data_IF_303330574610
#
_entry.id   IF_303330574610
#
_cell.length_a   1.000
_cell.length_b   1.000
_cell.length_c   1.000
_cell.angle_alpha   90.00
_cell.angle_beta   90.00
_cell.angle_gamma   90.00
#
_symmetry.space_group_name_H-M   'P 1'
#
loop_
_entity.id
_entity.type
_entity.pdbx_description
1 polymer ?
#
# COMPACT_ATOMS: atom_id res chain seq x y z
N UNK A 1 -21.80 19.42 18.24
CA UNK A 1 -21.60 18.81 16.94
C UNK A 1 -19.98 18.60 16.93
N UNK A 2 -20.42 17.56 15.61
CA UNK A 2 -19.01 17.04 15.32
C UNK A 2 -17.64 17.79 15.17
N UNK A 3 -16.65 17.54 15.27
CA UNK A 3 -15.53 18.39 15.01
C UNK A 3 -14.78 17.74 13.67
N UNK A 4 -14.46 18.25 12.73
CA UNK A 4 -13.99 17.51 11.40
C UNK A 4 -12.33 18.11 11.33
N UNK A 5 -11.96 16.83 11.34
CA UNK A 5 -10.44 17.39 11.24
C UNK A 5 -9.68 17.31 9.12
N UNK A 6 -9.36 18.68 9.06
CA UNK A 6 -8.95 18.23 7.63
C UNK A 6 -8.08 17.07 6.98
N UNK A 7 -7.93 16.79 6.02
CA UNK A 7 -7.02 15.88 5.33
C UNK A 7 -5.30 16.17 5.43
N UNK A 8 -4.21 15.51 5.87
CA UNK A 8 -3.05 15.79 6.24
C UNK A 8 -2.09 15.56 5.13
N UNK A 9 -2.98 14.95 3.71
CA UNK A 9 -2.38 15.24 2.49
C UNK A 9 -3.08 15.46 1.26
N UNK A 10 -2.21 15.76 0.24
CA UNK A 10 -3.05 16.71 -0.78
C UNK A 10 -2.97 15.25 -1.66
N UNK A 11 -4.06 15.47 -2.85
CA UNK A 11 -4.54 14.70 -3.40
C UNK A 11 -3.34 15.29 -4.70
N UNK A 12 -2.46 13.56 -5.45
CA UNK A 12 -1.77 14.10 -6.47
C UNK A 12 -2.47 13.53 -8.21
N UNK A 13 -3.16 12.43 -7.93
CA UNK A 13 -3.41 11.78 -9.17
C UNK A 13 -5.26 11.30 -8.80
N UNK A 14 -5.92 11.78 -10.19
CA UNK A 14 -7.19 11.70 -10.03
C UNK A 14 -7.82 10.28 -10.93
N UNK A 15 -8.70 9.94 -10.70
CA UNK A 15 -9.68 8.67 -11.42
C UNK A 15 -10.94 9.24 -11.56
N UNK A 16 -11.06 10.04 -13.24
CA UNK A 16 -12.09 9.99 -13.76
C UNK A 16 -13.56 9.18 -13.06
N UNK A 17 -14.45 9.25 -13.45
CA UNK A 17 -15.41 8.72 -13.12
C UNK A 17 -16.57 8.61 -14.29
N UNK A 18 -17.20 7.74 -14.75
CA UNK A 18 -18.40 7.98 -15.71
C UNK A 18 -19.50 8.72 -15.07
N UNK A 19 -19.78 9.96 -15.82
CA UNK A 19 -21.19 10.56 -15.80
C UNK A 19 -22.00 9.61 -15.58
N UNK A 20 -23.43 9.44 -14.60
CA UNK A 20 -24.20 8.31 -14.50
C UNK A 20 -25.55 9.09 -14.29
N UNK A 21 -26.69 8.78 -15.39
CA UNK A 21 -28.01 9.89 -14.84
C UNK A 21 -28.73 9.58 -13.89
N UNK A 22 -29.51 9.64 -13.81
CA UNK A 22 -30.95 9.86 -12.26
C UNK A 22 -31.41 8.20 -12.70
N UNK A 23 -31.66 7.76 -13.86
CA UNK A 23 -32.36 7.09 -14.91
C UNK A 23 -31.94 5.98 -14.69
N UNK A 24 -30.61 5.59 -15.32
CA UNK A 24 -29.40 4.50 -15.51
C UNK A 24 -29.31 3.91 -13.94
N UNK A 25 -29.29 4.90 -12.87
CA UNK A 25 -29.14 4.96 -11.60
C UNK A 25 -30.14 4.02 -11.43
N UNK A 26 -31.68 4.24 -11.78
CA UNK A 26 -32.77 3.08 -11.54
C UNK A 26 -32.41 1.42 -12.12
N UNK A 27 -32.28 1.75 -13.66
CA UNK A 27 -32.45 0.66 -14.48
C UNK A 27 -31.04 -0.10 -13.89
N UNK A 28 -29.73 0.43 -13.86
CA UNK A 28 -28.94 -0.68 -14.02
C UNK A 28 -29.21 -1.60 -12.58
N UNK A 29 -28.96 -1.49 -11.53
CA UNK A 29 -29.54 -2.21 -10.28
C UNK A 29 -30.96 -3.06 -10.65
N UNK A 30 -31.75 -3.37 -11.77
CA UNK A 30 -32.90 -3.98 -12.14
C UNK A 30 -31.85 -5.07 -12.82
N UNK A 31 -31.30 -4.47 -13.81
CA UNK A 31 -30.70 -5.44 -14.60
C UNK A 31 -30.12 -6.36 -14.35
N UNK A 32 -29.41 -5.98 -13.05
CA UNK A 32 -28.50 -7.53 -11.92
C UNK A 32 -29.59 -7.86 -10.78
N UNK A 33 -30.81 -7.77 -11.38
CA UNK A 33 -31.54 -8.00 -9.77
C UNK A 33 -31.11 -7.74 -8.55
N UNK A 34 -30.86 -6.31 -8.65
CA UNK A 34 -30.22 -5.61 -7.57
C UNK A 34 -29.04 -6.18 -6.62
N UNK A 35 -28.46 -7.46 -7.06
CA UNK A 35 -27.28 -8.23 -6.61
C UNK A 35 -25.70 -6.76 -6.49
N UNK A 36 -25.90 -6.58 -5.47
CA UNK A 36 -24.63 -5.25 -5.10
C UNK A 36 -23.14 -6.08 -6.06
N UNK A 37 -23.04 -7.27 -5.83
CA UNK A 37 -21.95 -7.84 -6.07
C UNK A 37 -22.10 -8.41 -7.89
N UNK A 38 -23.19 -8.15 -8.76
CA UNK A 38 -23.26 -7.85 -10.00
C UNK A 38 -23.27 -6.52 -10.44
N UNK A 39 -22.99 -5.48 -9.72
CA UNK A 39 -23.40 -3.72 -9.91
C UNK A 39 -22.01 -3.81 -10.60
N UNK A 40 -22.08 -3.23 -11.83
CA UNK A 40 -20.71 -2.95 -12.40
C UNK A 40 -20.28 -1.54 -11.55
N UNK A 41 -19.08 -1.96 -11.26
CA UNK A 41 -18.07 -0.64 -10.58
C UNK A 41 -17.45 0.51 -11.45
N UNK A 42 -17.74 0.63 -12.73
CA UNK A 42 -17.96 1.85 -13.70
C UNK A 42 -19.00 3.05 -13.25
N UNK A 43 -20.07 2.43 -12.76
CA UNK A 43 -20.89 2.95 -13.02
C UNK A 43 -21.18 3.32 -10.79
N UNK A 44 -20.16 2.99 -10.59
CA UNK A 44 -20.19 3.53 -9.13
C UNK A 44 -19.88 4.81 -8.73
N UNK A 45 -20.30 6.22 -8.17
CA UNK A 45 -19.87 7.51 -7.76
C UNK A 45 -19.22 6.85 -6.52
N UNK A 46 -19.57 6.51 -5.87
CA UNK A 46 -19.26 5.87 -4.17
C UNK A 46 -18.79 4.25 -3.96
N UNK A 47 -17.88 3.89 -3.40
CA UNK A 47 -17.82 2.66 -3.36
C UNK A 47 -17.54 2.51 -1.98
N UNK A 48 -18.34 1.50 -1.04
CA UNK A 48 -18.45 1.76 0.24
C UNK A 48 -18.71 -0.12 0.45
N UNK A 49 -18.35 -0.62 -0.34
CA UNK A 49 -18.21 -2.37 -0.19
C UNK A 49 -17.56 -3.05 0.49
N UNK A 50 -16.41 -2.45 0.76
CA UNK A 50 -15.12 -2.84 1.71
C UNK A 50 -14.02 -1.86 1.44
N UNK A 51 -13.30 -1.91 3.11
CA UNK A 51 -11.94 -1.65 2.61
C UNK A 51 -10.66 -1.81 2.57
N UNK A 52 -10.96 -3.33 1.67
CA UNK A 52 -9.94 -3.93 1.69
C UNK A 52 -9.41 -3.87 -0.26
N UNK A 53 -8.33 -3.17 -0.04
CA UNK A 53 -8.04 -2.78 -1.72
C UNK A 53 -8.05 -1.80 -2.31
N UNK A 54 -9.15 -1.53 -1.47
CA UNK A 54 -9.48 0.41 -1.93
C UNK A 54 -8.92 1.41 -1.49
N UNK A 55 -7.67 1.31 -0.41
CA UNK A 55 -7.06 2.74 -0.51
C UNK A 55 -6.06 3.17 -1.09
N UNK A 56 -5.78 4.54 -1.17
CA UNK A 56 -4.84 5.02 -1.82
C UNK A 56 -3.62 5.07 -1.59
N UNK A 57 -2.77 5.05 -2.79
CA UNK A 57 -1.32 4.39 -2.47
C UNK A 57 -0.59 6.25 -2.63
N UNK A 58 0.24 6.63 -1.70
CA UNK A 58 1.02 7.67 -1.69
C UNK A 58 2.54 8.00 -2.96
N UNK A 59 2.26 9.21 -3.30
CA UNK A 59 3.67 9.19 -4.21
C UNK A 59 4.53 8.34 -3.70
N UNK A 60 5.26 8.06 -2.73
CA UNK A 60 6.31 7.46 -2.06
C UNK A 60 5.99 6.10 -2.52
N UNK A 61 4.95 5.48 -2.18
CA UNK A 61 4.75 4.34 -2.16
C UNK A 61 4.34 3.60 -4.08
N UNK A 62 3.95 4.52 -4.84
CA UNK A 62 4.03 4.31 -6.81
C UNK A 62 5.34 4.37 -6.36
N UNK A 63 6.45 5.04 -6.07
CA UNK A 63 7.65 5.31 -6.71
C UNK A 63 8.27 3.76 -6.41
N UNK A 64 8.00 3.54 -5.09
CA UNK A 64 8.55 2.20 -4.54
C UNK A 64 8.37 1.00 -5.48
N UNK A 65 7.04 1.02 -6.29
CA UNK A 65 6.05 0.05 -7.17
C UNK A 65 7.72 0.02 -8.42
N UNK A 66 8.10 1.14 -9.31
CA UNK A 66 8.46 1.30 -10.21
C UNK A 66 9.91 0.82 -9.98
N UNK A 67 10.36 0.76 -8.47
CA UNK A 67 11.45 0.80 -8.18
C UNK A 67 12.00 -0.75 -7.77
N UNK A 68 11.05 -1.60 -8.18
CA UNK A 68 10.51 -2.88 -7.62
C UNK A 68 12.17 -3.67 -8.03
N UNK A 69 12.77 -4.27 -7.04
CA UNK A 69 13.42 -5.74 -7.60
C UNK A 69 12.56 -7.24 -7.88
N UNK A 70 12.29 -7.41 -8.90
CA UNK A 70 11.79 -8.67 -9.03
C UNK A 70 12.42 -9.90 -9.16
N UNK A 71 13.86 -10.04 -8.97
CA UNK A 71 14.45 -10.95 -8.74
C UNK A 71 14.03 -11.88 -7.45
N UNK A 72 13.93 -13.87 -8.30
CA UNK A 72 13.00 -14.47 -7.27
C UNK A 72 13.63 -14.60 -6.05
N UNK A 73 14.84 -14.73 -5.75
CA UNK A 73 14.91 -14.67 -4.33
C UNK A 73 15.84 -13.46 -3.67
N UNK A 74 15.35 -13.21 -2.42
CA UNK A 74 16.13 -12.64 -1.65
C UNK A 74 16.34 -10.86 -2.02
N UNK A 75 15.14 -10.45 -3.09
CA UNK A 75 15.16 -9.35 -3.67
C UNK A 75 15.50 -7.86 -2.69
N UNK A 76 15.78 -7.08 -2.83
CA UNK A 76 15.99 -5.45 -2.08
C UNK A 76 14.57 -5.11 -1.03
N UNK A 77 13.30 -5.74 -2.06
CA UNK A 77 12.07 -5.28 -1.45
C UNK A 77 11.23 -6.51 -0.31
N UNK A 78 12.32 -7.78 -0.33
CA UNK A 78 12.52 -8.93 0.66
C UNK A 78 12.86 -8.05 2.18
N UNK A 79 14.35 -7.36 2.03
CA UNK A 79 14.99 -6.57 3.34
C UNK A 79 14.11 -5.56 3.60
N UNK A 80 13.31 -4.54 2.73
CA UNK A 80 12.38 -3.45 3.25
C UNK A 80 11.66 -4.01 4.09
N UNK A 81 10.58 -5.11 3.66
CA UNK A 81 9.66 -5.59 4.16
C UNK A 81 10.11 -6.29 5.22
N UNK A 82 11.50 -7.26 5.54
CA UNK A 82 11.47 -7.65 6.93
C UNK A 82 11.62 -6.91 7.94
N UNK A 83 12.92 -5.50 7.66
CA UNK A 83 13.53 -4.64 8.98
C UNK A 83 11.62 -3.92 8.90
N UNK A 84 10.92 -3.03 8.15
CA UNK A 84 9.36 -2.95 8.59
C UNK A 84 8.60 -3.89 9.25
N UNK A 85 8.77 -4.76 9.37
CA UNK A 85 8.02 -5.43 10.67
C UNK A 85 9.16 -5.56 11.93
N UNK A 86 10.10 -5.67 11.56
CA UNK A 86 11.30 -5.18 13.10
C UNK A 86 11.04 -4.37 13.58
N UNK A 87 10.87 -3.14 12.77
CA UNK A 87 10.67 -1.77 13.12
C UNK A 87 9.19 -1.62 14.10
N UNK A 88 8.08 -2.31 13.12
CA UNK A 88 6.40 -2.18 13.76
C UNK A 88 6.80 -2.96 15.00
N UNK A 89 7.23 -4.35 14.71
CA UNK A 89 6.55 -5.05 15.98
C UNK A 89 7.56 -5.35 16.90
N UNK A 90 8.66 -4.97 16.79
CA UNK A 90 10.25 -5.48 17.52
C UNK A 90 10.43 -4.03 18.34
N UNK A 91 10.67 -3.20 17.47
CA UNK A 91 12.27 -1.77 17.90
C UNK A 91 11.24 -0.82 18.47
N UNK A 92 9.68 -0.30 18.34
CA UNK A 92 9.41 0.25 19.09
C UNK A 92 9.66 1.86 18.01
N UNK A 93 10.41 2.43 19.01
CA UNK A 93 11.17 3.64 18.48
C UNK A 93 11.93 3.65 17.72
N UNK A 94 12.90 2.92 18.10
CA UNK A 94 14.09 2.56 17.73
C UNK A 94 14.20 1.94 15.76
N UNK A 95 13.49 2.56 15.06
CA UNK A 95 13.28 2.31 13.64
C UNK A 95 14.08 2.73 12.82
N UNK A 96 14.66 2.13 11.88
CA UNK A 96 15.49 2.26 11.32
C UNK A 96 15.30 2.55 9.85
N UNK A 97 13.68 2.51 9.02
CA UNK A 97 13.73 2.39 8.10
C UNK A 97 14.34 2.45 7.02
N UNK A 98 14.76 1.05 6.82
CA UNK A 98 15.99 0.70 6.13
C UNK A 98 15.16 0.99 4.24
N UNK A 99 14.18 1.31 4.42
CA UNK A 99 13.41 1.33 2.41
C UNK A 99 13.67 2.51 2.33
N UNK A 100 14.21 3.90 3.08
CA UNK A 100 14.42 5.00 2.61
C UNK A 100 15.95 4.72 1.67
N UNK A 101 16.64 4.30 2.20
CA UNK A 101 18.38 3.92 1.11
C UNK A 101 17.94 3.10 0.16
N UNK A 102 17.10 2.18 0.00
CA UNK A 102 16.85 1.49 -1.23
C UNK A 102 16.00 2.49 -1.78
N UNK A 103 15.07 3.03 -1.68
CA UNK A 103 14.25 3.89 -2.78
C UNK A 103 14.86 4.54 -3.11
N UNK A 104 15.52 5.76 -2.15
CA UNK A 104 16.79 6.77 -2.41
C UNK A 104 17.75 6.14 -3.43
N UNK A 105 18.39 4.41 -3.65
CA UNK A 105 19.02 4.35 -4.33
C UNK A 105 20.43 4.48 -3.82
N UNK A 106 20.51 4.82 -2.24
CA UNK A 106 21.49 4.95 -1.48
C UNK A 106 22.41 3.49 -0.98
N UNK A 107 21.44 2.93 -1.14
CA UNK A 107 22.19 1.06 -0.75
C UNK A 107 23.12 0.91 -1.41
N UNK A 108 24.27 0.18 -0.77
CA UNK A 108 25.64 0.14 -1.21
C UNK A 108 25.61 -2.23 -0.60
N UNK A 109 26.96 -2.10 -0.70
CA UNK A 109 27.82 -3.77 -0.20
C UNK A 109 27.10 -3.72 1.10
N UNK A 110 27.83 -2.49 1.90
CA UNK A 110 27.55 -2.89 3.61
C UNK A 110 26.40 -2.92 3.98
N UNK A 111 25.20 -1.56 3.18
CA UNK A 111 24.08 -2.52 3.52
C UNK A 111 23.50 -3.47 3.45
N UNK A 112 23.95 -4.64 2.93
CA UNK A 112 23.83 -6.21 2.50
C UNK A 112 24.11 -6.75 3.28
N UNK A 113 25.77 -6.61 4.18
CA UNK A 113 26.07 -7.51 4.77
C UNK A 113 26.41 -7.57 5.74
N UNK A 114 25.90 -6.23 6.69
CA UNK A 114 25.86 -5.76 8.32
C UNK A 114 24.77 -6.01 8.69
N UNK A 115 23.60 -5.71 8.19
CA UNK A 115 22.14 -5.82 9.07
C UNK A 115 22.16 -7.37 8.56
N UNK A 116 21.93 -8.05 7.19
CA UNK A 116 21.20 -8.99 6.70
C UNK A 116 21.96 -10.31 6.47
N UNK A 117 23.37 -10.30 6.91
CA UNK A 117 24.32 -11.83 6.44
C UNK A 117 24.49 -12.05 8.15
N UNK A 118 24.62 -11.23 9.24
CA UNK A 118 24.22 -11.88 10.20
C UNK A 118 23.74 -12.55 10.82
N UNK A 119 23.45 -13.73 11.92
CA UNK A 119 22.52 -14.24 12.37
C UNK A 119 22.16 -13.66 13.70
N UNK A 120 20.86 -12.67 13.82
CA UNK A 120 20.11 -12.41 14.69
C UNK A 120 19.47 -12.96 15.71
N UNK A 121 19.88 -14.28 16.15
CA UNK A 121 19.17 -15.00 17.71
C UNK A 121 18.12 -14.19 18.25
N UNK A 122 16.79 -14.72 18.02
CA UNK A 122 15.85 -13.82 18.94
C UNK A 122 15.36 -13.39 18.69
N UNK A 123 14.03 -12.76 18.25
CA UNK A 123 12.82 -11.73 17.94
C UNK A 123 11.69 -12.38 17.48
N UNK A 124 10.67 -11.88 17.10
CA UNK A 124 9.53 -12.64 16.92
C UNK A 124 9.49 -12.41 15.14
N UNK A 125 10.22 -11.80 14.41
CA UNK A 125 10.94 -11.80 13.08
C UNK A 125 12.23 -11.78 12.82
N UNK A 126 12.40 -13.31 12.50
CA UNK A 126 13.70 -14.09 12.17
C UNK A 126 13.42 -14.39 10.48
N UNK A 127 14.54 -13.89 9.91
CA UNK A 127 15.30 -13.93 8.78
C UNK A 127 16.30 -15.05 8.56
N UNK A 128 16.22 -16.67 8.83
CA UNK A 128 16.80 -17.59 8.32
C UNK A 128 16.80 -17.82 7.06
#
# INVERSE_FOLDING_TARGET
MAQLIPPSHNVLVVRPHIPVTCQERQEVPRSVEYNVFAFPAAFLTCDFLSDSRTSTMTDVQWAAVLRGDESDGRNSGYYCLLEAFRDIFERGEGRKYVFRDVLAGTDDSTFYRQPFLKEVGGGFVNAT
#
